data_IF_598202291278
#
_entry.id   IF_598202291278
#
_cell.length_a   1.000
_cell.length_b   1.000
_cell.length_c   1.000
_cell.angle_alpha   90.00
_cell.angle_beta   90.00
_cell.angle_gamma   90.00
#
_symmetry.space_group_name_H-M   'P 1'
#
loop_
_entity.id
_entity.type
_entity.pdbx_description
1 polymer ?
#
# COMPACT_ATOMS: atom_id res chain seq x y z
N UNK A 1 -2.50 3.30 8.83
CA UNK A 1 -1.98 3.46 7.73
C UNK A 1 -0.43 4.30 8.48
N UNK A 2 -0.43 4.78 9.30
CA UNK A 2 0.51 5.15 10.36
C UNK A 2 2.03 4.00 10.17
N UNK A 3 1.57 2.81 10.67
CA UNK A 3 2.78 1.41 10.27
C UNK A 3 3.25 1.80 9.16
N UNK A 4 2.45 1.74 8.19
CA UNK A 4 2.94 1.63 6.63
C UNK A 4 3.45 2.65 6.43
N UNK A 5 3.42 4.16 6.47
CA UNK A 5 3.53 5.09 6.50
C UNK A 5 4.89 5.46 6.75
N UNK A 6 4.78 5.02 8.07
CA UNK A 6 6.60 5.21 8.79
C UNK A 6 7.48 3.51 8.47
N UNK A 7 7.36 2.88 7.44
CA UNK A 7 8.02 2.25 7.20
C UNK A 7 8.79 2.06 5.78
N UNK A 8 7.64 2.63 4.76
CA UNK A 8 8.34 2.89 3.56
C UNK A 8 9.18 4.25 3.58
N UNK A 9 10.36 3.82 2.42
CA UNK A 9 10.88 4.40 2.23
C UNK A 9 11.78 4.25 0.66
N UNK A 10 12.56 5.55 -0.10
CA UNK A 10 13.17 5.01 -1.16
C UNK A 10 13.93 4.03 -1.06
N UNK A 11 14.36 3.19 -2.16
CA UNK A 11 15.10 1.80 -2.36
C UNK A 11 13.95 0.24 -2.15
N UNK A 12 12.97 0.68 -1.51
CA UNK A 12 11.80 -0.21 -1.11
C UNK A 12 11.22 -0.79 -2.68
N UNK A 13 10.77 -2.09 -2.94
CA UNK A 13 10.22 -2.77 -4.30
C UNK A 13 8.86 -2.39 -3.77
N UNK A 14 8.00 -2.21 -4.85
CA UNK A 14 6.92 -2.30 -4.61
C UNK A 14 5.65 -3.95 -4.41
N UNK A 15 6.44 -5.00 -4.26
CA UNK A 15 6.15 -6.44 -3.84
C UNK A 15 6.28 -6.04 -2.32
N UNK A 16 7.76 -5.66 -2.48
CA UNK A 16 7.81 -5.95 -1.02
C UNK A 16 6.55 -5.40 0.25
N UNK A 17 6.61 -3.83 -0.54
CA UNK A 17 5.85 -3.03 0.38
C UNK A 17 4.11 -3.77 0.18
N UNK A 18 3.80 -4.23 -0.88
CA UNK A 18 2.54 -5.48 -0.91
C UNK A 18 2.47 -6.48 0.27
N UNK A 19 3.55 -7.31 0.53
CA UNK A 19 3.50 -7.88 1.52
C UNK A 19 3.89 -7.43 2.68
N UNK A 20 4.39 -6.63 3.13
CA UNK A 20 3.85 -6.21 4.17
C UNK A 20 2.80 -5.71 4.36
N UNK A 21 2.02 -4.88 3.61
CA UNK A 21 0.29 -4.60 4.06
C UNK A 21 -0.22 -5.94 4.30
N UNK A 22 -0.12 -6.87 3.36
CA UNK A 22 -0.65 -8.06 3.63
C UNK A 22 -0.63 -9.17 4.72
N UNK A 23 0.58 -8.80 4.92
CA UNK A 23 1.27 -9.74 6.65
C UNK A 23 0.72 -8.40 7.82
N UNK A 24 0.75 -7.25 7.64
CA UNK A 24 0.28 -5.90 8.44
C UNK A 24 -1.34 -6.64 8.70
N UNK A 25 -2.31 -6.46 7.28
CA UNK A 25 -3.67 -6.96 7.72
C UNK A 25 -4.08 -8.13 8.31
N UNK A 26 -3.65 -9.23 7.92
CA UNK A 26 -3.83 -10.82 8.79
C UNK A 26 -3.14 -10.58 10.20
N UNK A 27 -1.92 -10.16 10.19
CA UNK A 27 -1.48 -9.42 12.00
C UNK A 27 -2.66 -8.77 12.98
N UNK A 28 -3.34 -7.88 12.22
CA UNK A 28 -4.05 -7.39 12.92
C UNK A 28 -5.92 -8.13 12.70
N UNK A 29 -5.74 -9.32 12.58
CA UNK A 29 -6.93 -10.14 12.75
C UNK A 29 -7.87 -9.76 11.43
N UNK A 30 -7.42 -9.36 9.97
CA UNK A 30 -8.56 -10.00 8.98
C UNK A 30 -8.11 -11.59 8.42
N UNK A 31 -9.10 -11.88 7.81
CA UNK A 31 -8.78 -13.52 7.74
C UNK A 31 -8.89 -13.91 6.23
N UNK A 32 -9.29 -12.91 4.96
CA UNK A 32 -8.80 -13.11 3.56
C UNK A 32 -9.20 -11.34 2.94
N UNK A 33 -8.91 -11.25 2.23
CA UNK A 33 -8.49 -10.08 1.23
C UNK A 33 -10.12 -10.31 -0.13
N UNK A 34 -11.00 -9.24 -0.23
CA UNK A 34 -12.49 -9.42 -0.78
C UNK A 34 -11.75 -9.30 -2.11
N UNK A 35 -10.92 -8.62 -2.43
CA UNK A 35 -10.94 -7.86 -3.82
C UNK A 35 -10.01 -9.12 -4.74
N UNK A 36 -10.32 -10.07 -5.48
CA UNK A 36 -9.76 -11.38 -5.92
C UNK A 36 -8.42 -11.80 -4.94
N UNK A 37 -8.66 -11.60 -3.84
CA UNK A 37 -7.80 -12.17 -2.80
C UNK A 37 -6.74 -11.39 -3.15
N UNK A 38 -6.34 -9.77 -3.18
CA UNK A 38 -5.07 -9.37 -3.42
C UNK A 38 -5.43 -7.95 -1.78
N UNK A 39 -4.94 -8.09 -0.79
CA UNK A 39 -4.97 -7.29 0.17
C UNK A 39 -4.10 -6.18 0.25
N UNK A 40 -3.23 -5.41 -0.84
CA UNK A 40 -3.25 -4.40 -1.22
C UNK A 40 -3.08 -4.04 -2.59
N UNK A 41 -3.19 -2.74 -3.03
CA UNK A 41 -2.83 -2.35 -4.69
C UNK A 41 -1.55 -1.38 -3.96
N UNK A 42 -0.55 -1.56 -4.66
CA UNK A 42 0.60 -0.54 -4.76
C UNK A 42 0.60 -0.26 -5.40
N UNK A 43 0.77 1.40 -6.17
CA UNK A 43 0.99 1.95 -7.72
C UNK A 43 1.90 3.03 -7.15
N UNK A 44 3.01 3.46 -7.96
CA UNK A 44 3.67 4.52 -7.93
C UNK A 44 3.78 5.18 -8.94
N UNK A 45 4.54 6.32 -8.93
CA UNK A 45 4.67 7.62 -10.12
C UNK A 45 3.24 8.01 -10.63
N UNK A 46 3.44 7.43 -12.44
CA UNK A 46 2.18 7.41 -13.14
C UNK A 46 1.05 6.22 -12.93
N UNK A 47 1.54 5.49 -12.23
CA UNK A 47 -0.14 4.25 -11.79
C UNK A 47 -0.68 4.85 -10.78
N UNK A 48 0.01 5.73 -10.14
CA UNK A 48 -1.03 6.53 -9.57
C UNK A 48 -2.26 6.61 -9.98
N UNK A 49 -2.20 7.13 -11.12
CA UNK A 49 -3.44 7.89 -11.82
C UNK A 49 -4.21 6.88 -12.72
N UNK A 50 -3.77 5.52 -12.64
CA UNK A 50 -4.67 4.59 -13.55
C UNK A 50 -5.52 4.03 -12.68
N UNK A 51 -6.84 3.13 -13.21
CA UNK A 51 -7.42 2.14 -12.47
C UNK A 51 -7.74 0.87 -12.89
N UNK A 52 -6.92 0.31 -11.84
CA UNK A 52 -6.68 -1.65 -12.79
C UNK A 52 -7.70 -2.17 -11.64
N UNK A 53 -7.85 -3.47 -12.67
CA UNK A 53 -8.96 -4.34 -11.99
C UNK A 53 -8.01 -5.47 -11.55
N UNK A 54 -8.62 -5.97 -10.23
CA UNK A 54 -8.05 -6.91 -9.31
C UNK A 54 -7.63 -8.13 -9.85
N UNK A 55 -8.51 -8.81 -11.59
CA UNK A 55 -8.54 -9.27 -11.88
C UNK A 55 -6.80 -9.61 -12.57
N UNK A 56 -6.28 -8.33 -12.77
CA UNK A 56 -5.52 -7.96 -13.99
C UNK A 56 -4.24 -7.32 -12.91
N UNK A 57 -4.85 -7.43 -11.83
CA UNK A 57 -3.77 -6.40 -11.01
C UNK A 57 -2.20 -7.58 -10.70
N UNK A 58 -0.88 -7.17 -10.68
CA UNK A 58 0.01 -7.34 -10.20
C UNK A 58 0.88 -6.20 -10.08
N UNK A 59 1.65 -6.14 -8.36
CA UNK A 59 2.42 -5.13 -8.00
C UNK A 59 4.00 -5.38 -9.05
N UNK A 60 4.36 -3.89 -9.48
CA UNK A 60 4.95 -4.06 -10.77
C UNK A 60 6.40 -3.99 -9.95
N UNK A 61 7.43 -4.84 -10.54
CA UNK A 61 8.79 -4.46 -9.90
C UNK A 61 9.94 -3.71 -10.15
N UNK A 62 9.13 -2.57 -9.38
CA UNK A 62 9.82 -1.45 -9.01
C UNK A 62 10.12 -1.27 -8.09
N UNK A 63 11.53 -0.10 -7.87
CA UNK A 63 12.20 0.66 -6.54
C UNK A 63 11.81 2.26 -6.61
N UNK A 64 11.05 2.48 -5.37
CA UNK A 64 10.75 3.72 -4.73
C UNK A 64 12.21 4.36 -5.29
N UNK A 65 11.92 5.48 -5.77
CA UNK A 65 13.16 6.65 -5.74
C UNK A 65 13.08 7.86 -4.79
N UNK A 66 14.06 8.89 -4.73
CA UNK A 66 14.09 9.44 -3.37
C UNK A 66 12.69 10.36 -3.35
N UNK A 67 11.92 11.03 -4.23
CA UNK A 67 11.26 11.41 -4.77
C UNK A 67 9.95 10.94 -5.74
N UNK A 68 8.76 10.94 -4.95
CA UNK A 68 8.02 9.66 -5.88
C UNK A 68 6.71 10.08 -4.68
N UNK A 69 5.90 9.71 -5.59
CA UNK A 69 4.33 9.36 -5.04
C UNK A 69 4.16 8.06 -5.10
N UNK A 70 3.14 7.30 -4.03
CA UNK A 70 2.64 5.96 -3.58
C UNK A 70 1.39 5.86 -3.32
N UNK A 71 0.41 5.12 -4.26
CA UNK A 71 -0.87 4.85 -3.91
C UNK A 71 -1.16 3.28 -2.68
N UNK A 72 -1.48 3.33 -2.13
CA UNK A 72 -1.58 2.39 -0.82
C UNK A 72 -3.50 2.16 -0.57
N UNK A 73 -3.95 1.12 -1.61
CA UNK A 73 -5.16 0.82 -1.49
C UNK A 73 -5.61 -0.69 -0.80
N UNK A 74 -6.25 -0.88 0.02
CA UNK A 74 -6.23 -2.45 0.93
C UNK A 74 -7.76 -2.70 0.68
N UNK A 75 -7.80 -4.26 0.81
CA UNK A 75 -8.83 -4.80 0.87
C UNK A 75 -9.10 -5.48 1.63
N UNK A 76 -9.20 -5.94 2.92
CA UNK A 76 -8.89 -6.64 4.07
C UNK A 76 -10.86 -7.18 4.29
N UNK A 77 -11.05 -8.48 4.28
CA UNK A 77 -12.24 -9.04 5.44
C UNK A 77 -11.64 -9.49 6.20
N UNK A 78 -13.00 -9.45 7.01
CA UNK A 78 -12.94 -10.06 8.56
C UNK A 78 -14.47 -10.95 8.62
N UNK A 79 -14.67 -12.46 8.74
CA UNK A 79 -15.96 -12.79 8.81
C UNK A 79 -16.99 -12.17 7.90
N UNK A 80 -17.07 -12.45 6.53
CA UNK A 80 -17.30 -11.81 5.69
C UNK A 80 -18.04 -10.29 5.69
N UNK A 81 -17.25 -9.67 6.06
CA UNK A 81 -17.47 -7.82 6.54
C UNK A 81 -16.55 -7.52 6.09
N UNK A 82 -16.17 -6.95 4.72
CA UNK A 82 -15.47 -5.59 3.52
C UNK A 82 -14.79 -4.20 4.48
N UNK A 83 -13.85 -4.30 3.81
CA UNK A 83 -13.23 -3.07 4.60
C UNK A 83 -12.47 -2.64 3.23
N UNK A 84 -12.66 -1.16 3.05
CA UNK A 84 -12.09 -0.45 1.82
C UNK A 84 -11.11 0.70 2.33
N UNK A 85 -9.98 1.15 1.87
CA UNK A 85 -9.09 2.41 2.35
C UNK A 85 -7.92 2.47 1.00
N UNK A 86 -8.24 3.17 0.40
CA UNK A 86 -6.97 3.96 -0.01
C UNK A 86 -6.60 5.54 0.49
N UNK A 87 -5.02 4.91 0.42
CA UNK A 87 -4.12 6.84 0.69
C UNK A 87 -3.07 6.68 -0.33
N UNK A 88 -2.89 7.82 -1.09
CA UNK A 88 -1.49 8.44 -2.02
C UNK A 88 -0.22 8.71 -0.52
N UNK A 89 0.41 8.28 -0.73
CA UNK A 89 1.71 8.91 0.03
C UNK A 89 2.91 9.84 -0.72
N UNK A 90 3.42 10.89 -0.52
CA UNK A 90 4.17 11.83 -1.09
C UNK A 90 5.48 11.16 -0.62
N UNK A 91 6.47 11.10 -1.46
CA UNK A 91 7.64 10.63 -0.73
C UNK A 91 8.82 11.63 -0.77
N UNK A 92 9.35 12.65 -0.21
CA UNK A 92 10.84 13.53 -0.12
C UNK A 92 11.73 13.03 0.58
N UNK A 93 12.83 13.20 -0.27
CA UNK A 93 13.91 13.05 -0.16
C UNK A 93 14.67 11.53 0.94
N UNK A 94 13.53 10.47 0.38
CA UNK A 94 13.72 9.17 0.60
C UNK A 94 12.93 8.75 1.57
N UNK A 95 11.98 9.51 1.87
CA UNK A 95 11.28 9.31 2.98
C UNK A 95 9.66 10.15 2.74
N UNK A 96 8.61 9.51 3.81
CA UNK A 96 7.32 9.65 3.44
C UNK A 96 7.16 11.29 4.27
N UNK A 97 6.77 12.45 3.29
CA UNK A 97 6.38 13.32 4.38
C UNK A 97 5.37 13.44 5.28
N UNK A 98 5.36 13.69 6.46
CA UNK A 98 4.65 13.82 7.47
C UNK A 98 4.46 12.79 8.37
N UNK A 99 5.44 12.14 7.96
CA UNK A 99 5.74 10.60 8.94
C UNK A 99 6.60 10.75 10.34
N UNK A 100 7.07 12.28 10.15
CA UNK A 100 7.56 13.10 11.32
C UNK A 100 6.38 13.65 12.42
N UNK A 101 5.93 13.01 13.04
CA UNK A 101 5.13 13.49 14.13
C UNK A 101 3.47 14.10 14.01
N UNK A 102 2.91 13.65 12.59
CA UNK A 102 1.71 14.15 12.87
C UNK A 102 1.10 12.96 12.75
N UNK A 103 -0.25 12.92 13.75
CA UNK A 103 -1.00 11.60 13.77
C UNK A 103 -2.07 12.08 12.75
N UNK A 104 -2.11 10.99 11.81
CA UNK A 104 -2.80 10.20 11.00
C UNK A 104 -4.01 9.51 11.47
#
# INVERSE_FOLDING_TARGET
MKYIAGTIRAGMNLREIKALCEAYLLNRGADSFWYWDIGAFIFAGEETAVSVSGKEYKAANRVIPENDMITIDRSPQKNNNWRDYARTLVIENGVVCGSAGYDL
#
